data_IF_998653754482
#
_entry.id   IF_998653754482
#
_cell.length_a   1.000
_cell.length_b   1.000
_cell.length_c   1.000
_cell.angle_alpha   90.00
_cell.angle_beta   90.00
_cell.angle_gamma   90.00
#
_symmetry.space_group_name_H-M   'P 1'
#
loop_
_entity.id
_entity.type
_entity.pdbx_description
1 polymer ?
#
# COMPACT_ATOMS: atom_id res chain seq x y z
N UNK A 1 -20.29 66.57 -2.26
CA UNK A 1 -20.76 65.96 -3.47
C UNK A 1 -21.01 64.70 -3.45
N UNK A 2 -22.81 64.29 -3.00
CA UNK A 2 -22.78 62.77 -3.18
C UNK A 2 -23.16 62.50 -4.41
N UNK A 3 -22.48 61.26 -4.92
CA UNK A 3 -22.43 60.68 -6.48
C UNK A 3 -23.75 59.62 -6.00
N UNK A 4 -24.72 59.61 -6.72
CA UNK A 4 -26.12 58.24 -6.67
C UNK A 4 -25.46 57.95 -7.30
N UNK A 5 -26.16 56.21 -7.04
CA UNK A 5 -25.76 55.49 -6.98
C UNK A 5 -27.10 54.45 -8.81
N UNK A 6 -27.32 55.75 -9.62
CA UNK A 6 -28.21 55.93 -10.34
C UNK A 6 -27.02 56.25 -11.94
N UNK A 7 -25.88 56.28 -11.54
CA UNK A 7 -24.81 56.99 -12.38
C UNK A 7 -23.23 55.76 -12.90
N UNK A 8 -23.77 54.67 -12.49
CA UNK A 8 -23.06 53.37 -12.94
C UNK A 8 -23.47 52.59 -13.06
N UNK A 9 -24.45 52.75 -13.89
CA UNK A 9 -25.45 51.56 -14.69
C UNK A 9 -25.23 52.39 -15.97
N UNK A 10 -25.07 53.41 -16.60
CA UNK A 10 -24.96 53.79 -17.92
C UNK A 10 -24.12 53.39 -19.19
N UNK A 11 -22.91 53.22 -18.08
CA UNK A 11 -21.75 52.50 -19.20
C UNK A 11 -21.06 50.61 -19.53
N UNK A 12 -22.59 50.42 -20.06
CA UNK A 12 -22.45 48.88 -20.30
C UNK A 12 -22.59 49.11 -21.81
N UNK A 13 -20.71 49.26 -22.48
CA UNK A 13 -20.45 49.09 -23.69
C UNK A 13 -20.24 47.95 -23.75
N UNK A 14 -20.74 46.74 -24.50
CA UNK A 14 -20.28 45.68 -24.96
C UNK A 14 -19.26 45.36 -25.21
N UNK A 15 -17.74 45.59 -24.55
CA UNK A 15 -16.42 44.96 -24.89
C UNK A 15 -16.55 43.99 -24.92
N UNK A 16 -16.59 43.17 -26.23
CA UNK A 16 -16.05 41.82 -26.72
C UNK A 16 -14.95 41.17 -26.34
N UNK A 17 -15.09 41.18 -24.56
CA UNK A 17 -13.32 40.84 -24.49
C UNK A 17 -13.13 39.21 -25.44
N UNK A 18 -12.15 39.48 -26.35
CA UNK A 18 -11.68 38.19 -26.88
C UNK A 18 -10.87 37.46 -25.38
N UNK A 19 -11.15 36.29 -25.14
CA UNK A 19 -10.66 35.88 -24.38
C UNK A 19 -9.31 35.22 -25.32
N UNK A 20 -8.26 35.50 -24.93
CA UNK A 20 -6.93 34.97 -25.80
C UNK A 20 -6.99 33.30 -25.33
N UNK A 21 -6.51 32.80 -25.88
CA UNK A 21 -6.87 31.35 -26.23
C UNK A 21 -5.88 30.67 -25.07
N UNK A 22 -6.14 30.11 -23.98
CA UNK A 22 -4.99 29.38 -23.08
C UNK A 22 -4.32 28.64 -24.06
N UNK A 23 -2.81 29.14 -24.42
CA UNK A 23 -1.81 27.77 -24.67
C UNK A 23 -2.39 26.67 -23.31
N UNK A 24 -2.25 25.62 -24.41
CA UNK A 24 -2.04 24.21 -23.58
C UNK A 24 -0.94 24.36 -22.92
N UNK A 25 -0.86 23.87 -21.47
CA UNK A 25 0.33 24.01 -20.82
C UNK A 25 1.17 22.52 -21.43
N UNK A 26 2.43 23.21 -21.26
CA UNK A 26 3.26 22.14 -22.06
C UNK A 26 2.72 20.83 -20.87
N UNK A 27 2.81 19.42 -21.65
CA UNK A 27 2.84 17.99 -20.49
C UNK A 27 3.59 18.63 -19.66
N UNK A 28 3.28 18.23 -18.14
CA UNK A 28 3.91 18.05 -17.15
C UNK A 28 5.05 16.74 -17.22
N UNK A 29 6.21 17.01 -17.45
CA UNK A 29 7.44 16.24 -17.61
C UNK A 29 7.20 15.08 -16.66
N UNK A 30 7.17 13.79 -17.37
CA UNK A 30 6.87 12.44 -17.25
C UNK A 30 7.66 12.35 -15.41
N UNK A 31 6.54 12.02 -14.37
CA UNK A 31 7.60 12.05 -13.20
C UNK A 31 8.00 10.68 -12.97
N UNK A 32 9.24 10.51 -12.61
CA UNK A 32 9.95 9.25 -12.51
C UNK A 32 8.99 8.38 -11.69
N UNK A 33 9.41 7.25 -11.34
CA UNK A 33 9.07 6.26 -10.59
C UNK A 33 9.31 6.36 -9.10
N UNK A 34 9.24 6.65 -7.91
CA UNK A 34 9.68 6.44 -6.95
C UNK A 34 9.80 5.38 -5.85
N UNK A 35 10.76 4.93 -6.06
CA UNK A 35 11.03 3.65 -4.93
C UNK A 35 11.27 3.72 -3.64
N UNK A 36 10.47 2.63 -3.04
CA UNK A 36 10.81 2.51 -1.50
C UNK A 36 11.30 1.23 -1.33
N UNK A 37 11.73 0.79 0.50
CA UNK A 37 12.01 -0.49 0.58
C UNK A 37 10.65 -0.72 2.07
N UNK A 38 10.47 -1.55 2.16
CA UNK A 38 9.66 -2.34 3.10
C UNK A 38 10.54 -2.53 4.13
N UNK A 39 10.38 -2.40 5.35
CA UNK A 39 11.55 -2.71 6.50
C UNK A 39 11.38 -3.84 6.83
N UNK A 40 10.12 -4.46 6.20
CA UNK A 40 10.12 -6.58 6.61
C UNK A 40 11.32 -6.73 5.32
N UNK A 41 11.83 -5.73 4.19
CA UNK A 41 13.25 -6.74 3.62
C UNK A 41 14.11 -7.03 3.76
N UNK A 42 14.37 -5.84 5.45
CA UNK A 42 15.55 -6.65 6.08
C UNK A 42 15.67 -7.56 7.56
N UNK A 43 14.34 -7.61 8.15
CA UNK A 43 13.82 -8.31 9.35
C UNK A 43 13.17 -10.01 9.03
N UNK A 44 12.66 -9.86 7.59
CA UNK A 44 11.95 -10.95 7.28
C UNK A 44 11.01 -12.15 8.52
N UNK A 45 10.82 -11.40 9.85
CA UNK A 45 10.68 -12.37 10.76
C UNK A 45 11.65 -13.07 11.59
N UNK A 46 12.96 -12.96 11.21
CA UNK A 46 14.07 -13.66 11.34
C UNK A 46 14.98 -12.62 12.49
N UNK A 47 15.14 -13.50 13.67
CA UNK A 47 15.98 -12.73 14.80
C UNK A 47 16.91 -12.36 14.48
N UNK A 48 17.95 -13.36 13.51
CA UNK A 48 18.95 -12.66 13.21
C UNK A 48 19.45 -11.76 12.49
N UNK A 49 18.43 -11.16 11.66
CA UNK A 49 18.31 -10.11 10.86
C UNK A 49 17.72 -8.64 11.13
N UNK A 50 18.29 -7.72 10.76
CA UNK A 50 18.32 -6.32 11.16
C UNK A 50 16.42 -5.82 11.64
N UNK A 51 16.23 -5.64 12.71
CA UNK A 51 14.84 -5.69 13.42
C UNK A 51 14.79 -4.04 13.43
N UNK A 52 15.93 -3.33 14.03
CA UNK A 52 15.75 -1.93 14.36
C UNK A 52 15.22 -0.88 13.57
N UNK A 53 13.92 -0.60 13.57
CA UNK A 53 13.39 0.71 12.57
C UNK A 53 14.57 1.43 11.90
N UNK A 54 15.08 2.13 13.02
CA UNK A 54 15.34 3.32 12.15
C UNK A 54 17.21 3.18 11.70
N UNK A 55 17.05 2.16 11.99
CA UNK A 55 18.64 1.54 11.43
C UNK A 55 18.12 1.11 9.69
N UNK A 56 16.58 0.81 9.22
CA UNK A 56 16.14 0.40 8.61
C UNK A 56 15.87 1.41 7.59
N UNK A 57 15.41 2.37 8.23
CA UNK A 57 15.68 3.95 7.98
C UNK A 57 17.03 4.22 6.83
N UNK A 58 17.61 4.35 7.77
CA UNK A 58 19.67 4.51 7.41
C UNK A 58 20.10 3.82 6.18
N UNK A 59 19.83 2.51 5.90
CA UNK A 59 20.12 1.52 5.09
C UNK A 59 19.41 2.19 3.87
N UNK A 60 18.12 2.35 4.41
CA UNK A 60 16.90 2.82 2.88
C UNK A 60 17.35 3.82 2.35
N UNK A 61 18.34 4.93 3.05
CA UNK A 61 19.03 6.20 2.27
C UNK A 61 20.43 5.73 1.83
N UNK A 62 21.17 5.12 2.60
CA UNK A 62 22.31 4.71 2.08
C UNK A 62 22.39 3.53 0.33
N UNK A 63 21.37 3.10 0.26
CA UNK A 63 20.95 2.16 -0.43
C UNK A 63 20.27 2.96 -1.69
N UNK A 64 19.63 4.19 -1.41
CA UNK A 64 19.58 5.11 -2.22
C UNK A 64 17.95 5.04 -2.66
N UNK A 65 16.98 4.74 -1.98
CA UNK A 65 15.54 4.46 -2.02
C UNK A 65 15.16 6.66 -1.55
N UNK A 66 14.09 6.40 -2.08
CA UNK A 66 13.54 7.98 -2.09
C UNK A 66 12.10 7.40 -0.83
N UNK A 67 11.73 6.64 0.00
CA UNK A 67 10.96 6.15 0.66
C UNK A 67 10.74 4.60 1.40
N UNK A 68 10.43 4.88 2.57
CA UNK A 68 10.25 3.71 3.50
C UNK A 68 8.61 3.30 3.64
N UNK A 69 8.67 2.12 3.69
CA UNK A 69 7.52 1.56 3.90
C UNK A 69 7.64 0.59 5.71
N UNK A 70 6.70 1.20 6.69
CA UNK A 70 7.32 0.74 7.74
C UNK A 70 6.19 -0.57 8.56
N UNK A 71 6.97 -1.58 8.74
CA UNK A 71 6.38 -2.80 8.78
C UNK A 71 5.63 -2.55 10.38
N UNK A 72 4.71 -2.78 11.05
CA UNK A 72 4.20 -2.48 12.33
C UNK A 72 4.53 -3.32 13.53
N UNK A 73 4.78 -4.75 13.14
CA UNK A 73 5.09 -5.55 13.70
C UNK A 73 6.85 -6.01 14.16
N UNK A 74 7.18 -5.05 13.11
CA UNK A 74 8.73 -4.51 13.73
C UNK A 74 9.43 -3.37 14.26
N UNK A 75 7.91 -2.80 14.58
CA UNK A 75 8.04 -1.64 15.84
C UNK A 75 8.04 -2.17 17.43
N UNK A 76 9.21 -1.73 17.70
CA UNK A 76 8.82 -2.18 19.22
C UNK A 76 8.47 -1.29 20.12
N UNK A 77 8.14 -0.35 19.86
CA UNK A 77 7.85 0.74 20.44
C UNK A 77 6.61 1.63 19.82
N UNK A 78 5.51 2.12 20.78
CA UNK A 78 4.44 2.87 19.91
C UNK A 78 4.64 4.70 20.72
N UNK A 79 5.25 4.93 21.40
CA UNK A 79 4.90 6.19 22.14
C UNK A 79 5.26 7.27 21.14
N UNK A 80 4.38 8.20 21.46
CA UNK A 80 5.00 9.54 20.79
C UNK A 80 6.28 9.94 20.37
N UNK A 81 7.47 9.62 21.10
CA UNK A 81 8.65 9.98 21.20
C UNK A 81 9.28 9.31 19.97
N UNK A 82 9.05 7.63 20.38
CA UNK A 82 9.53 6.92 19.07
C UNK A 82 9.25 7.41 18.15
N UNK A 83 7.40 8.00 17.65
CA UNK A 83 7.20 8.01 16.39
C UNK A 83 7.59 9.11 16.12
N UNK A 84 7.96 10.38 16.63
CA UNK A 84 8.41 11.35 16.35
C UNK A 84 10.08 11.10 15.88
N UNK A 85 10.86 9.95 16.52
CA UNK A 85 11.87 9.86 16.03
C UNK A 85 12.22 9.32 15.21
N UNK A 86 11.28 8.32 14.38
CA UNK A 86 11.32 7.58 12.79
C UNK A 86 10.80 8.58 11.74
N UNK A 87 9.84 9.94 12.57
CA UNK A 87 9.51 10.71 11.65
C UNK A 87 11.41 11.59 11.06
N UNK A 88 11.61 12.35 12.47
CA UNK A 88 12.96 13.14 12.04
C UNK A 88 14.26 12.50 11.21
N UNK A 89 14.21 10.85 11.40
CA UNK A 89 15.32 10.15 10.90
C UNK A 89 15.10 10.46 9.76
N UNK A 90 13.58 9.72 9.15
CA UNK A 90 13.39 9.46 7.19
C UNK A 90 13.87 11.04 7.01
N UNK A 91 13.37 12.55 7.42
CA UNK A 91 12.88 13.53 7.08
C UNK A 91 14.67 13.96 6.76
N UNK A 92 15.31 14.06 7.89
CA UNK A 92 17.24 14.16 7.53
C UNK A 92 17.73 13.60 6.90
N UNK A 93 17.39 12.34 6.36
CA UNK A 93 17.60 11.30 5.27
C UNK A 93 17.01 11.62 3.84
N UNK A 94 16.00 12.21 4.04
CA UNK A 94 15.24 12.99 2.55
C UNK A 94 14.46 11.59 1.89
N UNK A 95 13.83 10.48 2.80
CA UNK A 95 12.95 9.87 2.73
C UNK A 95 11.57 10.14 3.13
N UNK A 96 10.78 9.79 2.04
CA UNK A 96 9.51 9.82 2.84
C UNK A 96 9.00 8.52 3.51
N UNK A 97 8.37 8.67 4.33
CA UNK A 97 7.41 7.26 5.08
C UNK A 97 6.11 7.45 4.22
N UNK A 98 6.38 6.36 3.19
CA UNK A 98 5.08 6.11 2.14
C UNK A 98 4.34 5.35 2.54
N UNK A 99 4.31 4.00 3.52
CA UNK A 99 3.56 2.97 3.74
C UNK A 99 3.73 2.46 5.06
N UNK A 100 2.50 2.19 5.83
CA UNK A 100 2.22 1.53 7.33
C UNK A 100 1.89 0.32 6.69
N UNK A 101 2.34 -0.95 6.85
CA UNK A 101 2.22 -2.58 6.96
C UNK A 101 1.51 -3.00 8.31
N UNK A 102 0.53 -2.75 7.93
CA UNK A 102 -0.38 -3.86 9.48
C UNK A 102 -1.03 -5.39 8.88
N UNK A 103 -1.56 -5.74 9.98
CA UNK A 103 -1.98 -7.33 9.39
C UNK A 103 -3.39 -7.53 10.25
N UNK A 104 -4.60 -7.54 9.90
CA UNK A 104 -6.08 -7.57 10.18
C UNK A 104 -6.04 -9.28 10.07
N UNK A 105 -7.64 -9.55 11.16
CA UNK A 105 -8.25 -10.64 11.16
C UNK A 105 -9.76 -10.35 11.45
N UNK A 106 -9.82 -9.89 10.25
CA UNK A 106 -11.69 -9.93 10.22
C UNK A 106 -12.74 -10.73 9.74
N UNK A 107 -11.60 -11.85 9.15
CA UNK A 107 -12.15 -12.96 8.89
C UNK A 107 -12.26 -14.33 9.83
N UNK A 108 -13.22 -13.45 11.15
CA UNK A 108 -13.78 -14.60 11.77
C UNK A 108 -15.33 -14.96 12.36
N UNK A 109 -15.91 -15.71 12.43
CA UNK A 109 -17.25 -16.12 13.04
C UNK A 109 -17.52 -15.38 14.18
N UNK A 110 -16.19 -15.59 15.17
CA UNK A 110 -16.45 -14.78 16.24
C UNK A 110 -16.77 -13.15 16.07
N UNK A 111 -17.97 -12.40 16.59
CA UNK A 111 -18.08 -11.06 16.58
C UNK A 111 -17.29 -10.42 17.63
N UNK A 112 -16.65 -10.65 18.54
CA UNK A 112 -15.55 -10.37 19.43
C UNK A 112 -14.80 -9.87 18.92
N UNK A 113 -13.67 -10.86 18.52
CA UNK A 113 -12.73 -11.16 17.26
C UNK A 113 -12.59 -10.30 16.51
N UNK A 114 -13.34 -9.90 15.29
CA UNK A 114 -13.62 -8.99 14.20
C UNK A 114 -13.64 -7.85 14.90
N UNK A 115 -14.59 -7.33 16.14
CA UNK A 115 -14.31 -5.88 16.74
C UNK A 115 -12.86 -5.17 17.40
N UNK A 116 -12.58 -6.39 18.04
CA UNK A 116 -10.70 -6.47 18.51
C UNK A 116 -9.88 -5.90 17.51
N UNK A 117 -10.38 -6.60 16.13
CA UNK A 117 -9.21 -6.20 15.24
C UNK A 117 -9.87 -4.48 14.39
N UNK A 118 -11.05 -4.53 14.48
CA UNK A 118 -11.32 -3.54 14.07
C UNK A 118 -10.92 -2.10 15.15
N UNK A 119 -11.23 -2.01 16.03
CA UNK A 119 -10.48 -1.40 17.11
C UNK A 119 -8.97 -1.14 17.25
N UNK A 120 -8.15 -2.06 16.86
CA UNK A 120 -7.07 -2.37 16.37
C UNK A 120 -6.64 -1.42 15.20
N UNK A 121 -7.62 -1.71 13.99
CA UNK A 121 -6.88 -1.05 12.65
C UNK A 121 -7.55 0.22 13.19
N UNK A 122 -8.18 0.63 13.78
CA UNK A 122 -8.57 1.96 14.28
C UNK A 122 -7.34 2.69 15.07
N UNK A 123 -7.10 2.01 15.54
CA UNK A 123 -5.56 3.21 16.56
C UNK A 123 -4.57 2.75 15.59
N UNK A 124 -4.16 1.57 14.66
CA UNK A 124 -2.80 1.58 13.50
C UNK A 124 -3.05 3.04 12.76
N UNK A 125 -4.25 3.17 12.19
CA UNK A 125 -4.01 4.30 11.15
C UNK A 125 -4.38 5.27 11.99
N UNK A 126 -4.42 5.62 13.47
CA UNK A 126 -3.89 6.93 13.89
C UNK A 126 -2.54 6.99 14.38
N UNK A 127 -1.84 5.87 14.75
CA UNK A 127 -0.35 5.52 14.46
C UNK A 127 -0.16 6.33 13.07
N UNK A 128 -0.68 5.89 11.85
CA UNK A 128 -0.11 5.99 10.71
C UNK A 128 -0.24 7.81 10.31
N UNK A 129 -1.65 8.02 11.24
CA UNK A 129 -1.29 9.57 11.01
C UNK A 129 -0.38 10.73 11.78
N UNK A 130 -0.06 10.11 12.98
CA UNK A 130 0.88 10.32 13.80
C UNK A 130 2.28 10.36 13.36
N UNK A 131 2.85 9.24 12.43
CA UNK A 131 3.80 9.19 11.57
C UNK A 131 4.32 10.27 10.31
N UNK A 132 3.12 10.64 10.08
CA UNK A 132 2.53 11.64 8.51
C UNK A 132 2.55 10.54 7.12
N UNK A 133 2.29 9.18 7.78
CA UNK A 133 2.24 8.26 6.45
C UNK A 133 0.29 8.22 5.73
N UNK A 134 0.68 8.36 4.98
CA UNK A 134 -0.75 8.74 3.64
C UNK A 134 -1.32 7.36 3.45
N UNK A 135 -0.70 5.98 3.42
CA UNK A 135 -1.04 4.79 2.91
C UNK A 135 -1.11 3.94 4.10
N UNK A 136 -2.22 2.98 4.05
CA UNK A 136 -1.84 2.12 5.41
C UNK A 136 -2.46 0.71 4.63
N UNK A 137 -1.64 -0.41 4.64
CA UNK A 137 -2.19 -1.96 3.99
C UNK A 137 -2.70 -2.11 5.46
N UNK A 138 -3.80 -3.19 4.79
CA UNK A 138 -4.93 -3.63 5.30
C UNK A 138 -5.15 -5.32 4.39
N UNK A 139 -5.34 -6.53 5.56
CA UNK A 139 -5.82 -7.08 5.06
C UNK A 139 -6.98 -7.94 5.62
N UNK A 140 -7.79 -9.37 4.97
CA UNK A 140 -8.96 -9.75 5.27
C UNK A 140 -8.67 -10.34 6.31
N UNK A 141 -7.54 -11.04 6.32
CA UNK A 141 -7.36 -12.31 7.51
C UNK A 141 -7.54 -13.26 6.59
N UNK A 142 -7.56 -14.55 7.41
CA UNK A 142 -7.65 -15.77 6.42
C UNK A 142 -8.54 -16.69 7.40
N UNK A 143 -8.87 -17.98 7.13
CA UNK A 143 -9.91 -18.45 7.70
C UNK A 143 -9.48 -19.30 8.82
N UNK A 144 -8.05 -19.48 9.22
CA UNK A 144 -7.24 -20.27 10.09
C UNK A 144 -7.56 -21.61 10.24
N UNK A 145 -8.21 -22.37 9.35
CA UNK A 145 -8.32 -23.64 9.23
C UNK A 145 -7.19 -24.52 8.57
N UNK A 146 -6.16 -24.08 8.08
CA UNK A 146 -4.63 -24.41 8.00
C UNK A 146 -3.71 -24.88 9.62
N UNK A 147 -3.43 -25.71 9.59
CA UNK A 147 -3.05 -25.95 10.74
C UNK A 147 -1.72 -25.08 11.42
N UNK A 148 -0.83 -24.46 10.45
CA UNK A 148 -0.02 -23.44 10.15
C UNK A 148 0.38 -23.15 8.88
N UNK A 149 1.18 -21.93 8.82
CA UNK A 149 1.49 -21.06 7.61
C UNK A 149 2.08 -22.07 6.81
N UNK A 150 3.23 -22.80 6.37
CA UNK A 150 3.73 -23.69 5.98
C UNK A 150 2.77 -24.65 4.91
N UNK A 151 1.49 -24.88 5.81
CA UNK A 151 0.63 -25.76 5.02
C UNK A 151 -0.67 -25.25 4.44
N UNK A 152 -0.58 -24.00 4.59
CA UNK A 152 -1.23 -22.52 3.59
C UNK A 152 -0.43 -22.33 2.60
N UNK A 153 0.63 -21.51 2.48
CA UNK A 153 1.25 -22.13 1.56
C UNK A 153 1.66 -22.98 0.78
N UNK A 154 1.50 -24.33 0.93
CA UNK A 154 1.73 -25.52 0.18
C UNK A 154 0.26 -25.51 -0.68
N UNK A 155 -0.73 -25.56 -0.03
CA UNK A 155 -1.66 -24.88 -0.49
C UNK A 155 -2.33 -23.55 -1.42
N UNK A 156 -1.24 -23.20 -1.90
CA UNK A 156 -1.07 -21.74 -2.46
C UNK A 156 -2.06 -20.65 -1.86
N UNK A 157 -2.18 -20.35 -0.51
CA UNK A 157 -3.07 -19.95 0.00
C UNK A 157 -4.50 -19.95 0.08
N UNK A 158 -4.84 -21.22 -0.36
CA UNK A 158 -6.02 -21.71 -0.35
C UNK A 158 -6.29 -22.52 1.14
N UNK A 159 -7.58 -22.09 1.56
CA UNK A 159 -8.16 -22.82 2.85
C UNK A 159 -9.46 -22.72 2.53
N UNK A 160 -10.34 -23.98 3.72
CA UNK A 160 -12.04 -23.77 3.34
C UNK A 160 -11.88 -22.78 4.49
N UNK A 161 -13.59 -22.39 4.33
CA UNK A 161 -14.34 -21.65 5.43
C UNK A 161 -14.56 -22.57 6.59
N UNK A 162 -14.13 -22.00 8.11
CA UNK A 162 -15.03 -22.58 9.20
C UNK A 162 -15.85 -23.56 8.89
N UNK A 163 -16.00 -24.58 9.37
CA UNK A 163 -17.18 -25.49 9.34
C UNK A 163 -18.31 -24.42 10.02
N UNK A 164 -19.25 -24.67 8.96
CA UNK A 164 -21.03 -23.97 9.08
C UNK A 164 -20.87 -23.00 8.71
N UNK A 165 -19.83 -22.09 7.93
CA UNK A 165 -19.51 -20.84 7.56
C UNK A 165 -19.44 -20.84 6.04
N UNK A 166 -19.27 -19.87 5.19
CA UNK A 166 -18.85 -19.71 3.63
C UNK A 166 -17.95 -18.33 3.17
N UNK A 167 -17.92 -18.24 2.42
CA UNK A 167 -17.27 -17.24 1.34
C UNK A 167 -17.92 -16.11 2.01
N UNK A 168 -19.20 -16.28 1.41
CA UNK A 168 -20.27 -15.30 1.91
C UNK A 168 -20.28 -14.45 3.20
N UNK A 169 -20.91 -15.42 3.78
CA UNK A 169 -20.21 -15.11 5.61
C UNK A 169 -18.98 -14.00 6.03
N UNK A 170 -17.97 -14.45 5.02
CA UNK A 170 -16.71 -14.00 5.20
C UNK A 170 -16.60 -12.52 4.32
N UNK A 171 -16.90 -12.71 3.64
CA UNK A 171 -17.29 -11.02 2.37
C UNK A 171 -18.17 -9.83 2.90
N UNK A 172 -19.05 -10.59 3.94
CA UNK A 172 -19.80 -9.94 4.67
C UNK A 172 -19.50 -9.45 6.18
N UNK A 173 -19.13 -9.92 6.45
CA UNK A 173 -17.59 -9.52 7.79
C UNK A 173 -16.58 -8.32 7.82
N UNK A 174 -15.92 -8.68 6.69
CA UNK A 174 -14.61 -8.23 5.62
C UNK A 174 -15.50 -6.82 5.94
N UNK A 175 -16.27 -6.82 4.82
CA UNK A 175 -16.71 -5.10 4.19
C UNK A 175 -17.41 -4.34 5.31
N UNK A 176 -18.15 -4.71 6.23
CA UNK A 176 -18.50 -4.56 7.64
C UNK A 176 -17.33 -3.84 8.79
N UNK A 177 -16.40 -4.81 8.91
CA UNK A 177 -15.02 -4.36 9.89
C UNK A 177 -14.72 -3.29 8.61
N UNK A 178 -14.14 -3.19 7.52
CA UNK A 178 -13.67 -1.60 6.53
C UNK A 178 -14.48 -0.93 6.73
N UNK A 179 -15.72 -1.18 6.52
CA UNK A 179 -16.88 0.01 6.18
C UNK A 179 -16.62 0.59 7.93
N UNK A 180 -16.64 0.20 8.98
CA UNK A 180 -16.05 1.05 10.15
C UNK A 180 -15.02 1.59 10.17
N UNK A 181 -13.74 0.86 9.98
CA UNK A 181 -12.66 1.63 9.87
C UNK A 181 -12.27 2.89 8.99
N UNK A 182 -13.12 3.04 8.21
CA UNK A 182 -13.02 3.96 7.07
C UNK A 182 -13.53 5.26 7.70
N UNK A 183 -14.47 5.84 8.82
CA UNK A 183 -14.60 7.15 9.31
C UNK A 183 -13.53 7.84 9.55
N UNK A 184 -12.31 6.40 10.57
CA UNK A 184 -11.32 6.87 10.92
C UNK A 184 -10.10 7.72 10.00
N UNK A 185 -10.26 6.40 9.09
CA UNK A 185 -9.53 6.62 7.39
C UNK A 185 -9.55 8.17 7.20
N UNK A 186 -10.61 8.22 6.67
CA UNK A 186 -11.23 10.01 6.07
C UNK A 186 -10.55 10.56 7.40
N UNK A 187 -10.77 10.83 8.50
CA UNK A 187 -10.56 11.98 9.45
C UNK A 187 -9.22 12.04 9.28
N UNK A 188 -8.33 10.61 9.46
CA UNK A 188 -6.74 11.02 9.72
C UNK A 188 -6.37 11.25 7.98
N UNK A 189 -6.87 11.22 7.03
CA UNK A 189 -6.33 11.10 5.67
C UNK A 189 -5.55 10.33 5.53
N UNK A 190 -5.80 9.20 6.01
CA UNK A 190 -4.92 7.64 5.77
C UNK A 190 -5.59 6.92 4.70
N UNK A 191 -5.43 6.89 3.63
CA UNK A 191 -5.73 6.08 2.77
C UNK A 191 -5.52 4.34 3.16
N UNK A 192 -6.75 3.51 3.23
CA UNK A 192 -6.63 2.24 3.52
C UNK A 192 -6.26 1.64 2.03
N UNK A 193 -5.11 0.49 2.11
CA UNK A 193 -4.54 -0.22 0.99
C UNK A 193 -5.25 -1.61 1.04
N UNK A 194 -6.21 -2.65 0.69
CA UNK A 194 -6.68 -3.61 1.11
C UNK A 194 -5.52 -4.41 -0.28
N UNK A 195 -4.97 -5.62 0.53
CA UNK A 195 -3.80 -5.90 -0.08
C UNK A 195 -4.71 -7.13 -0.76
N UNK A 196 -3.87 -7.90 -2.03
CA UNK A 196 -3.75 -8.85 -2.46
C UNK A 196 -3.39 -9.90 -1.62
N UNK A 197 -3.69 -10.45 -0.81
CA UNK A 197 -3.21 -11.66 -0.12
C UNK A 197 -4.35 -12.56 0.48
N UNK A 198 -3.59 -13.53 1.32
CA UNK A 198 -4.26 -14.72 1.38
C UNK A 198 -5.62 -14.46 1.92
N UNK A 199 -6.76 -15.48 2.42
CA UNK A 199 -8.11 -15.34 2.67
C UNK A 199 -9.03 -14.81 1.40
N UNK A 200 -9.58 -13.82 1.46
CA UNK A 200 -10.83 -13.50 0.88
C UNK A 200 -10.37 -12.63 -0.43
N UNK A 201 -9.31 -11.90 -0.05
CA UNK A 201 -7.85 -11.54 -1.17
C UNK A 201 -7.01 -12.03 -1.90
N UNK A 202 -7.17 -13.00 -1.94
CA UNK A 202 -6.51 -14.21 -2.95
C UNK A 202 -6.50 -14.10 -4.29
N UNK A 203 -8.10 -13.46 -4.60
CA UNK A 203 -8.33 -13.18 -6.03
C UNK A 203 -8.74 -11.90 -6.09
N UNK A 204 -8.27 -11.27 -7.43
CA UNK A 204 -8.96 -9.82 -7.80
C UNK A 204 -10.28 -9.55 -7.69
N UNK A 205 -10.97 -10.38 -8.40
CA UNK A 205 -12.77 -10.51 -8.09
C UNK A 205 -12.58 -10.80 -6.35
N UNK A 206 -12.34 -10.92 -5.58
CA UNK A 206 -12.47 -10.78 -4.08
C UNK A 206 -12.19 -9.39 -3.35
N UNK A 207 -10.98 -9.16 -3.65
CA UNK A 207 -10.28 -7.71 -3.12
C UNK A 207 -11.24 -6.54 -4.36
N UNK A 208 -11.43 -6.84 -5.40
CA UNK A 208 -12.54 -5.59 -5.81
C UNK A 208 -14.18 -5.76 -5.39
N UNK A 209 -14.33 -6.75 -5.26
CA UNK A 209 -15.79 -7.15 -4.67
C UNK A 209 -16.19 -6.10 -3.28
N UNK A 210 -14.75 -6.19 -2.11
CA UNK A 210 -14.80 -5.08 -0.78
C UNK A 210 -14.80 -4.19 -1.43
N UNK A 211 -13.82 -3.77 -2.19
CA UNK A 211 -13.37 -2.37 -2.43
C UNK A 211 -14.56 -1.66 -3.09
N UNK A 212 -15.78 -2.05 -3.85
CA UNK A 212 -16.76 -1.89 -4.43
C UNK A 212 -17.66 -1.71 -3.81
N UNK A 213 -17.93 -2.37 -2.90
CA UNK A 213 -18.96 -2.76 -2.05
C UNK A 213 -19.11 -1.25 -0.85
N UNK A 214 -17.61 -1.07 -0.94
CA UNK A 214 -17.59 0.30 -0.05
C UNK A 214 -17.61 1.48 -0.41
N UNK A 215 -17.01 1.72 -1.82
CA UNK A 215 -17.03 2.86 -2.52
C UNK A 215 -16.60 3.85 -2.28
N UNK A 216 -15.74 4.04 -1.16
CA UNK A 216 -15.41 4.73 -0.59
C UNK A 216 -13.66 5.49 -1.04
N UNK A 217 -13.05 7.19 -1.01
CA UNK A 217 -11.82 6.90 -1.66
C UNK A 217 -11.13 6.55 -0.77
N UNK A 218 -11.33 6.34 0.62
CA UNK A 218 -10.24 5.84 1.57
C UNK A 218 -9.92 4.66 1.19
N UNK A 219 -10.46 3.32 0.71
CA UNK A 219 -10.32 2.10 0.33
C UNK A 219 -10.09 1.91 -0.95
N UNK A 220 -8.67 1.93 -1.14
CA UNK A 220 -8.28 1.21 -2.17
C UNK A 220 -6.74 -0.17 -2.60
N UNK A 221 -6.39 -0.32 -3.24
CA UNK A 221 -5.55 -1.57 -3.30
C UNK A 221 -4.18 -1.46 -3.03
N UNK A 222 -3.86 -1.93 -2.68
CA UNK A 222 -2.13 -2.36 -1.92
C UNK A 222 -1.44 -3.52 -3.22
N UNK A 223 -0.83 -3.19 -3.86
CA UNK A 223 -0.99 -4.02 -4.82
C UNK A 223 0.23 -5.30 -5.09
N UNK A 224 0.59 -6.22 -4.07
CA UNK A 224 1.53 -7.32 -4.40
C UNK A 224 1.78 -7.79 -5.55
N UNK A 225 2.74 -7.50 -5.87
CA UNK A 225 3.32 -8.47 -6.84
C UNK A 225 3.24 -9.81 -6.97
N UNK A 226 3.80 -10.53 -5.91
CA UNK A 226 4.17 -11.91 -5.76
C UNK A 226 3.11 -12.80 -4.28
N UNK A 227 1.85 -11.92 -4.36
CA UNK A 227 0.67 -12.73 -3.77
C UNK A 227 -0.35 -13.42 -4.39
N UNK A 228 0.01 -13.41 -5.71
CA UNK A 228 -0.38 -14.13 -6.92
C UNK A 228 0.17 -15.77 -7.22
N UNK A 229 0.02 -16.59 -6.49
CA UNK A 229 1.31 -17.19 -6.63
C UNK A 229 1.09 -18.22 -8.19
N UNK A 230 0.22 -18.16 -9.35
CA UNK A 230 0.17 -18.67 -10.75
C UNK A 230 -0.49 -17.45 -11.44
N UNK A 231 0.16 -17.57 -12.53
CA UNK A 231 -0.75 -16.40 -13.41
C UNK A 231 -0.67 -14.92 -13.15
N UNK A 232 0.52 -14.23 -12.69
CA UNK A 232 0.10 -12.85 -11.58
C UNK A 232 -0.43 -11.97 -12.40
N UNK A 233 -0.26 -11.69 -14.07
CA UNK A 233 -0.12 -10.45 -14.95
C UNK A 233 -1.32 -10.13 -14.74
N UNK A 234 -2.30 -10.74 -15.05
CA UNK A 234 -3.81 -10.18 -15.33
C UNK A 234 -4.58 -10.10 -13.91
N UNK A 235 -4.09 -10.97 -13.16
CA UNK A 235 -4.56 -10.48 -12.05
C UNK A 235 -3.84 -9.17 -11.52
N UNK A 236 -2.96 -8.72 -11.59
CA UNK A 236 -2.48 -7.78 -10.91
C UNK A 236 -3.19 -6.53 -12.09
N UNK A 237 -3.19 -7.03 -13.24
CA UNK A 237 -3.55 -5.44 -14.27
C UNK A 237 -5.31 -5.16 -13.72
N UNK A 238 -6.13 -6.14 -13.90
CA UNK A 238 -7.39 -5.88 -13.13
C UNK A 238 -7.44 -4.83 -12.07
N UNK A 239 -6.37 -5.08 -10.44
CA UNK A 239 -6.16 -4.28 -9.72
C UNK A 239 -5.71 -2.89 -10.04
N UNK A 240 -4.96 -2.80 -10.59
CA UNK A 240 -3.36 -1.92 -10.61
C UNK A 240 -4.40 -0.52 -10.62
N UNK A 241 -5.53 -0.35 -11.27
CA UNK A 241 -6.20 1.22 -11.81
C UNK A 241 -6.62 1.34 -10.11
N UNK A 242 -6.82 0.96 -9.15
CA UNK A 242 -6.78 0.72 -7.86
C UNK A 242 -5.78 0.84 -6.84
N UNK A 243 -4.66 0.85 -7.29
CA UNK A 243 -3.79 0.69 -7.04
C UNK A 243 -3.08 2.06 -6.22
N UNK A 244 -2.98 2.02 -4.28
CA UNK A 244 -2.11 3.42 -4.09
C UNK A 244 -0.85 2.87 -3.42
N UNK A 245 -0.12 2.05 -3.47
CA UNK A 245 0.55 1.63 -3.24
C UNK A 245 1.30 0.00 -3.72
N UNK A 246 2.12 0.09 -4.57
CA UNK A 246 2.70 -1.06 -4.88
C UNK A 246 3.68 -2.17 -4.19
N UNK A 247 3.59 -3.48 -3.94
CA UNK A 247 4.47 -4.29 -3.36
C UNK A 247 5.29 -5.00 -4.58
N UNK A 248 6.39 -4.80 -4.59
CA UNK A 248 7.26 -5.59 -5.24
C UNK A 248 8.17 -6.71 -4.41
N UNK A 249 8.01 -8.09 -5.03
CA UNK A 249 8.59 -8.81 -4.13
C UNK A 249 9.89 -9.69 -5.04
N UNK A 250 10.69 -9.71 -4.05
CA UNK A 250 11.96 -10.20 -5.39
C UNK A 250 12.74 -11.33 -3.86
N UNK A 251 13.61 -12.23 -4.58
CA UNK A 251 13.38 -13.52 -4.13
C UNK A 251 14.77 -14.06 -4.32
N UNK A 252 16.18 -12.81 -4.48
CA UNK A 252 17.37 -13.43 -4.46
C UNK A 252 17.78 -14.80 -3.33
N UNK A 253 18.77 -15.36 -3.96
CA UNK A 253 18.99 -16.59 -3.12
C UNK A 253 17.87 -17.99 -3.01
N UNK A 254 16.76 -17.75 -3.61
CA UNK A 254 15.54 -18.54 -3.48
C UNK A 254 14.35 -18.33 -2.13
N UNK A 255 13.34 -18.17 -2.26
CA UNK A 255 12.38 -17.27 -1.56
C UNK A 255 12.58 -18.40 -0.05
N UNK A 256 11.72 -17.57 0.83
CA UNK A 256 11.48 -18.42 1.89
C UNK A 256 10.42 -19.09 2.45
N UNK A 257 9.37 -19.07 1.41
CA UNK A 257 7.97 -19.75 1.41
C UNK A 257 8.48 -20.02 -0.35
N UNK A 258 8.50 -19.32 -1.32
CA UNK A 258 8.16 -19.92 -2.51
C UNK A 258 9.12 -18.81 -3.41
N UNK A 259 9.17 -19.30 -4.34
CA UNK A 259 9.60 -17.79 -5.53
C UNK A 259 9.10 -18.15 -6.88
N UNK A 260 8.86 -16.54 -7.26
CA UNK A 260 8.16 -16.73 -8.38
C UNK A 260 9.48 -15.64 -9.54
N UNK A 261 9.35 -16.33 -10.40
CA UNK A 261 9.95 -15.30 -11.54
C UNK A 261 9.20 -13.98 -12.09
N UNK A 262 9.38 -12.89 -11.32
CA UNK A 262 8.35 -11.88 -12.12
C UNK A 262 9.27 -11.59 -13.04
N UNK A 263 8.65 -11.01 -14.04
CA UNK A 263 8.81 -10.60 -15.53
C UNK A 263 8.55 -8.39 -15.04
N UNK A 264 9.23 -8.03 -13.99
CA UNK A 264 9.23 -6.56 -13.77
C UNK A 264 9.19 -5.76 -15.14
N UNK A 265 9.77 -5.85 -16.29
CA UNK A 265 9.55 -5.20 -17.81
C UNK A 265 8.04 -5.08 -18.02
N UNK A 266 7.36 -6.43 -17.58
CA UNK A 266 5.73 -6.38 -18.04
C UNK A 266 5.13 -5.67 -17.39
N UNK A 267 5.55 -5.92 -16.20
CA UNK A 267 4.50 -5.21 -14.33
C UNK A 267 4.96 -3.62 -14.64
N UNK A 268 6.24 -3.42 -14.77
CA UNK A 268 6.29 -1.57 -15.04
C UNK A 268 5.39 -1.05 -16.25
N UNK A 269 5.32 -1.76 -17.62
CA UNK A 269 4.86 -1.70 -18.56
C UNK A 269 3.27 -1.64 -17.88
N UNK A 270 2.58 -2.36 -17.71
CA UNK A 270 1.45 -2.49 -17.14
C UNK A 270 0.94 -1.47 -16.43
N UNK A 271 1.63 -1.23 -15.11
CA UNK A 271 1.96 0.53 -13.86
C UNK A 271 1.59 1.65 -15.37
N UNK A 272 2.56 1.67 -15.97
CA UNK A 272 2.54 3.00 -16.35
C UNK A 272 1.42 3.29 -17.39
N UNK A 273 1.19 1.98 -18.30
CA UNK A 273 -0.04 2.25 -18.49
C UNK A 273 -1.12 2.67 -18.11
N UNK A 274 -1.72 2.01 -16.42
CA UNK A 274 -2.40 2.57 -15.73
C UNK A 274 -2.13 4.14 -15.46
N UNK A 275 -1.02 4.83 -15.42
CA UNK A 275 -0.95 5.81 -15.11
C UNK A 275 -0.42 6.02 -13.58
N UNK A 276 -0.16 4.97 -13.06
CA UNK A 276 0.04 4.82 -11.44
C UNK A 276 1.18 5.90 -11.04
N UNK A 277 1.19 5.97 -10.30
CA UNK A 277 1.60 8.12 -9.61
C UNK A 277 2.38 7.52 -8.58
N UNK A 278 2.01 6.32 -7.70
CA UNK A 278 2.42 6.02 -6.17
C UNK A 278 3.81 5.53 -5.71
N UNK A 279 4.18 4.92 -4.72
CA UNK A 279 6.07 4.44 -4.96
C UNK A 279 5.57 2.61 -5.20
N UNK A 280 6.70 2.51 -5.78
CA UNK A 280 7.35 0.91 -5.96
C UNK A 280 8.23 0.56 -4.47
N UNK A 281 7.28 0.38 -3.50
CA UNK A 281 7.80 -0.31 -2.23
C UNK A 281 8.64 -2.37 -2.51
N UNK A 282 10.05 -1.98 -2.55
CA UNK A 282 10.49 -3.13 -2.80
C UNK A 282 10.20 -4.03 -1.14
N UNK A 283 9.36 -5.26 -1.19
CA UNK A 283 9.66 -6.29 -0.57
C UNK A 283 10.57 -7.47 -0.61
N UNK A 284 11.11 -7.51 -0.20
CA UNK A 284 12.19 -8.98 -0.05
C UNK A 284 12.12 -10.04 0.74
N UNK A 285 11.81 -10.84 -0.21
CA UNK A 285 11.60 -12.30 0.57
C UNK A 285 12.89 -13.45 0.18
N UNK A 286 13.93 -13.22 -0.06
CA UNK A 286 14.46 -14.23 -0.50
C UNK A 286 15.66 -14.66 0.73
N UNK A 287 16.63 -15.41 0.46
CA UNK A 287 17.89 -15.75 1.69
C UNK A 287 18.70 -15.27 1.58
N UNK A 288 19.42 -14.61 0.56
CA UNK A 288 20.65 -14.09 0.37
C UNK A 288 20.35 -12.82 1.32
N UNK A 289 21.78 -12.44 1.81
CA UNK A 289 21.77 -11.35 2.87
C UNK A 289 21.20 -9.77 2.83
N UNK A 290 20.10 -9.24 3.15
CA UNK A 290 19.38 -8.07 2.69
C UNK A 290 20.80 -6.85 2.12
N UNK A 291 21.63 -7.28 3.25
CA UNK A 291 22.10 -5.66 2.82
C UNK A 291 22.92 -5.99 1.47
N UNK A 292 23.51 -7.10 0.53
CA UNK A 292 23.83 -7.57 -0.55
C UNK A 292 22.61 -7.35 -1.73
N UNK A 293 21.41 -8.26 -1.02
CA UNK A 293 20.09 -8.71 -2.45
C UNK A 293 19.35 -7.27 -2.42
N UNK A 294 18.71 -6.46 -1.65
CA UNK A 294 18.13 -5.33 -1.28
C UNK A 294 18.58 -4.10 -2.21
N UNK A 295 20.20 -3.79 -1.94
CA UNK A 295 20.43 -2.99 -3.13
C UNK A 295 20.43 -3.49 -4.97
N UNK A 296 20.63 -5.01 -5.31
CA UNK A 296 20.98 -5.91 -6.34
C UNK A 296 18.95 -5.72 -6.97
N UNK A 297 18.01 -5.70 -6.30
CA UNK A 297 16.56 -5.34 -6.49
C UNK A 297 16.53 -4.43 -6.35
N UNK A 298 16.59 -3.65 -6.11
CA UNK A 298 16.50 -1.74 -6.44
C UNK A 298 16.79 -1.69 -7.76
N UNK A 299 18.75 -1.89 -8.14
CA UNK A 299 18.78 -2.09 -9.43
C UNK A 299 18.21 -2.42 -10.56
N UNK A 300 17.83 -3.47 -10.61
CA UNK A 300 17.42 -4.32 -11.10
C UNK A 300 15.61 -3.72 -11.58
N UNK A 301 14.83 -3.21 -10.61
CA UNK A 301 13.37 -2.14 -10.03
C UNK A 301 13.61 -1.27 -11.31
N UNK A 302 14.81 -0.80 -11.47
CA UNK A 302 15.02 0.81 -12.06
C UNK A 302 15.21 0.44 -13.04
N UNK A 303 16.13 -0.57 -13.78
CA UNK A 303 16.46 -0.89 -15.01
C UNK A 303 15.65 -1.42 -15.62
N UNK A 304 13.81 -1.78 -15.10
CA UNK A 304 12.73 -2.48 -15.21
C UNK A 304 11.85 -1.09 -15.78
N UNK A 305 11.89 -0.27 -14.76
CA UNK A 305 10.81 1.02 -14.97
C UNK A 305 11.32 1.78 -15.37
N UNK A 306 13.10 1.96 -16.09
CA UNK A 306 12.92 3.33 -17.01
C UNK A 306 13.33 2.66 -18.34
N UNK A 307 12.84 1.68 -18.92
CA UNK A 307 12.76 0.87 -19.93
C UNK A 307 11.53 0.72 -20.04
N UNK A 308 9.94 0.95 -19.35
CA UNK A 308 9.25 0.95 -19.73
C UNK A 308 8.56 2.47 -20.31
#
# INVERSE_FOLDING_TARGET
>A
MSVTRRAFLAASGAAVVAHPAVAAEPPSPARRTRFAVSTYSFWQFNPKQLQDVEKCIDLAAEMGFDGVELLLRQMTDESPGYLQRLKQRAFINALDLCGFSTHQGFLSPDKAERQKNVDLTIKQTELAYQLGIPTMRVNTGTWRTSKNFNELMKNRGIEPPVKGYTDEDGFGWVIDCLGQCLKTAEKCGVTLGLENHWGLGRTPEGVLRIVDALKSPWLRVTLDTGNFLEDPYDKLEKLAPQAVLVQAKTYYGGGLWYTLELDYPRIAKMLKAHKYPGYVSLEFEGKEDPRTAVPKSLEMLRKAFDRA
#
